data_IF_430049709014
#
_entry.id   IF_430049709014
#
_cell.length_a   1.000
_cell.length_b   1.000
_cell.length_c   1.000
_cell.angle_alpha   90.00
_cell.angle_beta   90.00
_cell.angle_gamma   90.00
#
_symmetry.space_group_name_H-M   'P 1'
#
loop_
_entity.id
_entity.type
_entity.pdbx_description
1 polymer ?
#
# COMPACT_ATOMS: atom_id res chain seq x y z
N UNK A 1 7.98 -5.98 7.06
CA UNK A 1 7.42 -6.04 5.63
C UNK A 1 8.84 -6.83 5.02
N UNK A 2 8.96 -6.53 3.58
CA UNK A 2 9.72 -7.44 2.64
C UNK A 2 10.89 -6.48 2.29
N UNK A 3 11.46 -5.46 2.83
CA UNK A 3 12.47 -4.65 2.34
C UNK A 3 13.39 -4.42 1.27
N UNK A 4 13.77 -5.78 1.75
CA UNK A 4 14.93 -6.45 -0.03
C UNK A 4 13.99 -6.44 -0.75
N UNK A 5 12.41 -7.00 -0.96
CA UNK A 5 11.44 -6.82 -1.90
C UNK A 5 11.68 -5.62 -2.99
N UNK A 6 11.53 -4.75 -1.40
CA UNK A 6 10.40 -3.38 -1.99
C UNK A 6 12.15 -2.64 -3.00
N UNK A 7 12.93 -2.76 -1.99
CA UNK A 7 14.48 -2.31 -2.52
C UNK A 7 14.86 -2.79 -3.99
N UNK A 8 14.63 -4.47 -4.29
CA UNK A 8 14.30 -4.71 -5.47
C UNK A 8 13.61 -4.05 -6.79
N UNK A 9 12.34 -4.28 -6.37
CA UNK A 9 11.41 -3.62 -7.18
C UNK A 9 11.52 -2.17 -7.31
N UNK A 10 12.13 -1.35 -6.38
CA UNK A 10 11.95 0.01 -6.63
C UNK A 10 13.50 0.05 -7.48
N UNK A 11 14.45 -0.38 -7.40
CA UNK A 11 15.89 -0.42 -8.67
C UNK A 11 15.12 -1.21 -10.21
N UNK A 12 14.73 -2.02 -10.09
CA UNK A 12 14.07 -2.79 -11.20
C UNK A 12 13.20 -1.66 -12.04
N UNK A 13 12.77 -1.08 -11.44
CA UNK A 13 11.91 -0.02 -11.86
C UNK A 13 12.17 1.04 -12.68
N UNK A 14 13.20 1.53 -11.51
CA UNK A 14 13.74 3.01 -11.94
C UNK A 14 14.78 2.43 -13.24
N UNK A 15 15.71 1.52 -13.28
CA UNK A 15 16.77 0.86 -13.90
C UNK A 15 15.60 1.09 -15.43
N UNK A 16 14.61 0.78 -15.38
CA UNK A 16 14.17 0.77 -16.59
C UNK A 16 12.91 2.07 -17.47
N UNK A 17 13.90 2.69 -16.13
CA UNK A 17 13.60 4.76 -16.73
C UNK A 17 11.73 4.93 -16.35
N UNK A 18 10.94 4.48 -15.50
CA UNK A 18 9.99 4.06 -14.76
C UNK A 18 9.88 4.78 -13.33
N UNK A 19 8.61 5.36 -12.70
CA UNK A 19 8.50 5.81 -11.08
C UNK A 19 8.09 5.02 -10.61
N UNK A 20 8.66 4.70 -9.04
CA UNK A 20 8.21 3.57 -7.94
C UNK A 20 7.84 4.50 -6.63
N UNK A 21 6.30 3.84 -6.21
CA UNK A 21 6.07 4.79 -5.73
C UNK A 21 6.13 3.30 -4.03
N UNK A 22 6.68 3.63 -2.96
CA UNK A 22 6.19 2.70 -1.61
C UNK A 22 5.18 3.03 -1.05
N UNK A 23 3.74 2.29 -1.32
CA UNK A 23 2.72 2.59 -0.74
C UNK A 23 2.59 1.99 0.95
N UNK A 24 3.90 1.53 1.28
CA UNK A 24 3.78 0.68 2.76
C UNK A 24 3.25 1.70 4.04
N UNK A 25 3.78 3.05 3.67
CA UNK A 25 3.39 3.62 4.75
C UNK A 25 1.51 4.51 4.77
N UNK A 26 0.97 3.98 4.09
CA UNK A 26 -0.31 3.92 3.55
C UNK A 26 -1.34 3.09 3.96
N UNK A 27 -0.49 1.77 4.59
CA UNK A 27 -1.03 0.38 4.84
C UNK A 27 -1.08 0.02 6.23
N UNK A 28 0.40 0.47 6.60
CA UNK A 28 1.28 -0.06 7.84
C UNK A 28 1.67 1.20 8.68
N UNK A 29 1.52 0.98 9.86
CA UNK A 29 2.88 1.60 10.60
C UNK A 29 3.94 1.09 11.01
N UNK A 30 4.84 1.29 11.66
CA UNK A 30 6.19 0.29 12.39
C UNK A 30 5.52 -0.11 13.13
N UNK A 31 4.59 -0.60 13.75
CA UNK A 31 4.22 -1.32 14.78
C UNK A 31 3.20 -2.34 14.04
N UNK A 32 2.41 -2.03 13.22
CA UNK A 32 1.19 -2.82 13.01
C UNK A 32 0.40 -2.19 11.54
N UNK A 33 0.39 -3.25 10.56
CA UNK A 33 -0.91 -3.44 9.32
C UNK A 33 -2.15 -3.37 9.72
N UNK A 34 -3.23 -1.99 10.57
CA UNK A 34 -4.03 -2.26 10.84
C UNK A 34 -5.16 -2.48 9.74
N UNK A 35 -6.40 -3.14 10.30
CA UNK A 35 -7.66 -3.61 9.36
C UNK A 35 -8.40 -2.63 9.31
N UNK A 36 -8.29 -1.40 10.07
CA UNK A 36 -9.52 -0.30 9.85
C UNK A 36 -8.76 1.18 10.35
N UNK A 37 -8.22 1.90 9.50
CA UNK A 37 -7.73 3.19 9.71
C UNK A 37 -9.00 4.44 9.74
N UNK A 38 -9.40 5.00 10.51
CA UNK A 38 -9.74 6.03 10.84
C UNK A 38 -11.27 5.01 11.07
N UNK A 39 -12.32 5.29 10.77
CA UNK A 39 -13.43 4.29 10.07
C UNK A 39 -14.06 3.33 8.61
N UNK A 40 -12.94 3.38 8.54
CA UNK A 40 -12.64 2.41 7.04
C UNK A 40 -12.37 1.12 7.11
N UNK A 41 -12.94 0.61 6.91
CA UNK A 41 -12.30 -0.90 6.82
C UNK A 41 -11.20 -1.07 5.15
N UNK A 42 -9.98 -1.45 6.01
CA UNK A 42 -8.83 -1.67 4.99
C UNK A 42 -9.32 -2.90 3.63
N UNK A 43 -9.13 -4.38 5.12
CA UNK A 43 -9.46 -5.35 4.00
C UNK A 43 -10.71 -6.17 4.07
N UNK A 44 -11.50 -6.60 3.23
CA UNK A 44 -12.84 -7.22 3.23
C UNK A 44 -12.79 -8.27 3.84
N UNK A 45 -11.34 -9.10 3.75
CA UNK A 45 -11.07 -10.62 4.62
C UNK A 45 -10.47 -10.49 5.01
N UNK A 46 -9.63 -11.00 6.23
CA UNK A 46 -8.26 -11.68 6.53
C UNK A 46 -7.61 -12.19 5.91
N UNK A 47 -8.53 -13.00 5.09
CA UNK A 47 -8.00 -14.41 4.35
C UNK A 47 -7.58 -13.47 2.80
N UNK A 48 -8.06 -12.76 2.59
CA UNK A 48 -7.51 -12.14 1.49
C UNK A 48 -7.77 -10.74 1.83
N UNK A 49 -6.10 -10.77 2.16
CA UNK A 49 -5.53 -9.41 2.67
C UNK A 49 -4.72 -9.01 0.71
N UNK A 50 -5.32 -9.12 -0.15
CA UNK A 50 -4.83 -9.01 -1.26
C UNK A 50 -5.10 -7.76 -2.02
N UNK A 51 -6.45 -7.51 -1.64
CA UNK A 51 -7.43 -6.51 -1.96
C UNK A 51 -8.15 -5.42 -1.17
N UNK A 52 -8.43 -4.36 -1.32
CA UNK A 52 -8.77 -3.40 -0.33
C UNK A 52 -9.82 -2.81 -0.83
N UNK A 53 -10.65 -2.28 0.16
CA UNK A 53 -12.13 -1.99 -0.03
C UNK A 53 -12.26 -0.96 -0.92
N UNK A 54 -13.26 -0.73 -1.09
CA UNK A 54 -13.62 0.15 -2.92
C UNK A 54 -13.39 1.10 -1.95
N UNK A 55 -14.06 1.46 -0.45
CA UNK A 55 -14.00 2.90 0.37
C UNK A 55 -12.79 3.36 0.82
N UNK A 56 -11.69 2.48 0.79
CA UNK A 56 -10.53 2.45 1.21
C UNK A 56 -9.26 3.07 -0.37
N UNK A 57 -9.82 2.76 -1.14
CA UNK A 57 -9.65 2.94 -2.36
C UNK A 57 -9.94 4.47 -2.66
N UNK A 58 -10.80 4.71 -2.42
CA UNK A 58 -11.27 6.19 -2.55
C UNK A 58 -11.13 7.56 -1.53
N UNK A 59 -10.41 6.48 -0.36
CA UNK A 59 -9.89 7.24 1.00
C UNK A 59 -8.49 8.05 0.08
N UNK A 60 -7.51 6.81 -0.31
CA UNK A 60 -6.64 6.97 -0.83
C UNK A 60 -6.51 7.78 -2.60
N UNK A 61 -6.93 8.12 -3.13
CA UNK A 61 -7.10 8.46 -4.17
C UNK A 61 -6.33 9.70 -4.30
N UNK A 62 -6.85 10.67 -3.14
CA UNK A 62 -6.00 11.88 -3.26
C UNK A 62 -4.18 11.67 -3.32
N UNK A 63 -4.31 10.77 -2.38
CA UNK A 63 -2.33 10.74 -2.22
C UNK A 63 -1.80 9.57 -3.37
N UNK A 64 -2.13 9.45 -4.47
CA UNK A 64 -1.66 8.57 -5.40
C UNK A 64 -1.66 9.42 -6.75
N UNK A 65 -1.74 10.81 -6.33
CA UNK A 65 -1.53 11.64 -7.48
C UNK A 65 -2.71 12.04 -8.44
N UNK A 66 -2.30 12.99 -9.55
CA UNK A 66 -3.58 13.29 -10.10
C UNK A 66 -3.13 13.28 -11.44
#
# INVERSE_FOLDING_TARGET
MNDAGIAAEAAATKAAGGHYADVTALFCTAKRCPAIVGNTLVYPDINDATHITFEYSRLLAPAMGH
#
